data_IF_068415936672
#
_entry.id   IF_068415936672
#
_cell.length_a   1.000
_cell.length_b   1.000
_cell.length_c   1.000
_cell.angle_alpha   90.00
_cell.angle_beta   90.00
_cell.angle_gamma   90.00
#
_symmetry.space_group_name_H-M   'P 1'
#
loop_
_entity.id
_entity.type
_entity.pdbx_description
1 polymer ?
#
# COMPACT_ATOMS: atom_id res chain seq x y z
N UNK A 1 37.34 21.38 49.95
CA UNK A 1 36.61 22.37 48.91
C UNK A 1 36.02 21.14 48.31
N UNK A 2 35.59 20.51 47.79
CA UNK A 2 34.64 19.91 46.72
C UNK A 2 33.44 20.55 45.70
N UNK A 3 34.41 20.68 44.77
CA UNK A 3 33.33 21.57 43.40
C UNK A 3 32.73 20.42 43.01
N UNK A 4 30.97 20.95 43.28
CA UNK A 4 29.61 19.76 42.64
C UNK A 4 29.72 20.58 41.75
N UNK A 5 30.22 20.30 40.29
CA UNK A 5 29.60 20.31 38.95
C UNK A 5 28.19 20.14 39.14
N UNK A 6 27.25 21.63 38.86
CA UNK A 6 25.49 21.04 38.29
C UNK A 6 25.74 20.92 36.64
N UNK A 7 25.21 19.40 36.59
CA UNK A 7 24.92 18.73 35.43
C UNK A 7 23.99 19.37 34.50
N UNK A 8 24.40 20.27 33.90
CA UNK A 8 22.79 21.51 33.06
C UNK A 8 21.88 20.74 32.80
N UNK A 9 20.53 20.45 33.70
CA UNK A 9 19.34 20.24 32.58
C UNK A 9 18.82 20.32 30.97
N UNK A 10 19.48 19.16 30.22
CA UNK A 10 19.59 19.37 28.99
C UNK A 10 18.13 19.16 28.71
N UNK A 11 17.44 20.68 28.07
CA UNK A 11 16.33 21.35 27.74
C UNK A 11 15.44 20.68 25.99
N UNK A 12 15.73 19.11 26.07
CA UNK A 12 15.04 18.47 24.48
C UNK A 12 13.93 19.22 24.49
N UNK A 13 13.66 19.56 23.24
CA UNK A 13 12.71 20.95 22.50
C UNK A 13 11.37 19.22 22.47
N UNK A 14 10.42 19.45 22.64
CA UNK A 14 8.96 18.18 23.18
C UNK A 14 8.88 17.84 21.84
N UNK A 15 9.04 18.21 20.63
CA UNK A 15 8.89 18.14 19.09
C UNK A 15 9.82 17.30 18.87
N UNK A 16 9.31 16.45 17.82
CA UNK A 16 10.33 15.96 16.93
C UNK A 16 10.41 16.98 15.61
N UNK A 17 11.30 17.18 14.90
CA UNK A 17 11.84 18.19 14.34
C UNK A 17 10.81 17.96 12.84
N UNK A 18 10.35 18.59 12.60
CA UNK A 18 9.49 18.20 11.12
C UNK A 18 10.33 17.64 10.26
N UNK A 19 11.45 17.74 9.88
CA UNK A 19 12.34 17.07 8.99
C UNK A 19 12.58 15.97 9.68
N UNK A 20 12.32 15.54 10.67
CA UNK A 20 12.14 14.10 10.77
C UNK A 20 11.16 13.13 10.76
N UNK A 21 10.06 13.89 10.81
CA UNK A 21 8.36 13.26 10.60
C UNK A 21 8.27 13.17 9.15
N UNK A 22 8.77 14.29 8.28
CA UNK A 22 8.72 14.19 7.10
C UNK A 22 9.50 13.32 6.49
N UNK A 23 10.74 13.01 6.84
CA UNK A 23 11.63 11.90 6.26
C UNK A 23 10.84 10.44 6.66
N UNK A 24 10.78 10.30 7.92
CA UNK A 24 9.43 9.13 8.23
C UNK A 24 8.92 8.83 6.87
N UNK A 25 8.03 9.54 7.21
CA UNK A 25 6.85 9.45 6.12
C UNK A 25 6.92 9.28 4.74
N UNK A 26 8.39 9.74 4.37
CA UNK A 26 8.75 9.73 3.47
C UNK A 26 9.25 8.08 2.53
N UNK A 27 10.54 8.04 3.61
CA UNK A 27 10.94 6.47 3.82
C UNK A 27 9.85 5.42 3.98
N UNK A 28 8.79 5.76 4.86
CA UNK A 28 7.89 4.46 4.86
C UNK A 28 6.95 4.27 3.80
N UNK A 29 6.31 5.74 3.14
CA UNK A 29 5.75 5.07 1.74
C UNK A 29 6.60 4.43 0.87
N UNK A 30 7.82 5.13 0.63
CA UNK A 30 8.72 4.49 0.04
C UNK A 30 8.42 2.85 -0.11
N UNK A 31 8.87 2.35 1.41
CA UNK A 31 8.99 1.45 2.01
C UNK A 31 8.03 0.41 1.10
N UNK A 32 6.38 0.98 1.63
CA UNK A 32 5.10 0.01 1.20
C UNK A 32 5.09 -0.14 0.03
N UNK A 33 5.74 1.27 -0.97
CA UNK A 33 5.30 0.83 -2.27
C UNK A 33 6.43 0.15 -2.99
N UNK A 34 7.93 -0.62 -2.69
CA UNK A 34 8.58 -1.16 -2.64
C UNK A 34 7.94 -2.87 -2.45
N UNK A 35 7.82 -3.06 -1.30
CA UNK A 35 7.27 -3.73 -0.86
C UNK A 35 5.80 -4.50 -1.72
N UNK A 36 4.94 -3.66 -1.65
CA UNK A 36 4.34 -3.61 -2.59
C UNK A 36 4.19 -3.73 -3.87
N UNK A 37 5.05 -3.77 -4.60
CA UNK A 37 5.38 -3.85 -5.91
C UNK A 37 6.30 -5.44 -6.09
N UNK A 38 7.31 -5.45 -5.05
CA UNK A 38 7.63 -7.35 -4.98
C UNK A 38 6.31 -7.92 -4.87
N UNK A 39 5.52 -7.38 -3.78
CA UNK A 39 4.26 -8.55 -3.90
C UNK A 39 3.50 -8.76 -5.04
N UNK A 40 3.11 -7.96 -5.76
CA UNK A 40 2.55 -7.87 -7.28
C UNK A 40 3.27 -8.29 -8.26
N UNK A 41 4.83 -8.39 -8.74
CA UNK A 41 5.51 -8.78 -9.23
C UNK A 41 6.35 -10.32 -9.23
N UNK A 42 6.43 -10.41 -7.84
CA UNK A 42 7.13 -11.63 -7.68
C UNK A 42 6.13 -13.06 -6.98
N UNK A 43 5.34 -11.84 -5.71
CA UNK A 43 4.71 -12.70 -5.30
C UNK A 43 3.65 -13.60 -5.67
N UNK A 44 2.28 -12.52 -6.15
CA UNK A 44 1.03 -12.95 -6.70
C UNK A 44 1.08 -13.64 -7.91
N UNK A 45 1.99 -13.72 -8.90
CA UNK A 45 2.13 -14.97 -9.63
C UNK A 45 2.29 -16.17 -9.75
N UNK A 46 3.14 -16.41 -8.53
CA UNK A 46 3.61 -17.42 -7.71
C UNK A 46 2.63 -18.17 -7.43
N UNK A 47 1.63 -17.00 -5.83
CA UNK A 47 0.44 -17.32 -5.54
C UNK A 47 -0.38 -18.18 -6.25
N UNK A 48 -0.40 -17.47 -7.59
CA UNK A 48 -1.81 -17.78 -8.42
C UNK A 48 -1.19 -18.91 -9.59
N UNK A 49 0.01 -19.62 -9.23
CA UNK A 49 0.28 -20.67 -10.11
C UNK A 49 0.70 -19.78 -11.67
N UNK A 50 0.62 -18.68 -11.96
CA UNK A 50 1.27 -18.22 -12.97
C UNK A 50 2.43 -17.61 -12.73
N UNK A 51 2.31 -16.23 -13.78
CA UNK A 51 4.17 -15.82 -14.45
C UNK A 51 3.93 -14.24 -14.76
N UNK A 52 5.01 -13.67 -14.04
CA UNK A 52 5.30 -12.14 -15.18
C UNK A 52 5.89 -12.43 -16.14
N UNK A 53 5.46 -12.30 -17.51
CA UNK A 53 6.05 -12.27 -19.02
C UNK A 53 6.55 -10.61 -19.27
N UNK A 54 7.45 -10.99 -20.20
CA UNK A 54 7.45 -9.58 -21.01
C UNK A 54 6.72 -9.72 -22.35
N UNK A 55 6.11 -8.70 -23.01
CA UNK A 55 5.57 -8.23 -24.25
C UNK A 55 6.97 -8.86 -25.39
N UNK A 56 7.12 -9.70 -26.29
CA UNK A 56 7.83 -9.46 -27.40
C UNK A 56 7.61 -8.74 -28.40
N UNK A 57 6.36 -8.86 -28.71
CA UNK A 57 5.99 -8.91 -30.30
C UNK A 57 4.43 -7.62 -30.31
N UNK A 58 4.08 -6.64 -31.50
CA UNK A 58 3.29 -6.15 -31.37
C UNK A 58 1.84 -6.44 -32.19
N UNK A 59 1.69 -8.05 -31.53
CA UNK A 59 0.37 -8.76 -31.88
C UNK A 59 -0.75 -7.92 -31.49
N UNK A 60 -0.43 -7.10 -29.99
CA UNK A 60 -1.04 -7.49 -29.09
C UNK A 60 -1.83 -5.90 -28.72
N UNK A 61 -1.20 -4.64 -29.92
CA UNK A 61 -1.17 -3.32 -29.97
C UNK A 61 -2.85 -3.13 -30.10
N UNK A 62 -3.59 -2.47 -29.94
CA UNK A 62 -2.74 -1.15 -28.63
C UNK A 62 -2.85 -1.66 -27.64
N UNK A 63 -3.32 -2.29 -27.43
CA UNK A 63 -3.69 -3.37 -25.71
C UNK A 63 -1.92 -3.24 -24.98
N UNK A 64 -1.32 -4.00 -25.41
CA UNK A 64 -0.05 -4.08 -24.99
C UNK A 64 0.91 -4.51 -25.70
N UNK A 65 2.11 -3.09 -25.85
CA UNK A 65 2.84 -2.89 -26.63
C UNK A 65 4.58 -3.72 -26.03
N UNK A 66 5.17 -4.24 -27.04
CA UNK A 66 6.76 -4.35 -26.69
C UNK A 66 7.78 -3.42 -26.00
N UNK A 67 7.46 -4.80 -25.26
CA UNK A 67 8.29 -4.34 -23.71
C UNK A 67 7.26 -3.82 -22.21
N UNK A 68 6.65 -3.87 -22.59
CA UNK A 68 5.27 -4.27 -21.30
C UNK A 68 5.56 -5.54 -20.49
N UNK A 69 5.12 -5.63 -19.32
CA UNK A 69 4.92 -6.32 -18.50
C UNK A 69 3.43 -6.80 -18.14
N UNK A 70 3.46 -7.73 -18.04
CA UNK A 70 1.93 -8.55 -17.99
C UNK A 70 2.14 -9.31 -16.28
N UNK A 71 1.25 -9.64 -15.65
CA UNK A 71 1.20 -10.46 -15.16
C UNK A 71 -0.01 -11.67 -15.17
N UNK A 72 -0.23 -12.55 -15.56
CA UNK A 72 -1.20 -14.29 -15.50
C UNK A 72 -0.82 -14.91 -14.50
N UNK A 73 -2.34 -15.21 -14.50
CA UNK A 73 -2.52 -16.45 -13.30
C UNK A 73 -2.64 -17.80 -13.79
N UNK A 74 -2.14 -18.52 -12.97
CA UNK A 74 -2.23 -19.78 -13.68
C UNK A 74 -3.61 -20.24 -13.48
N UNK A 75 -4.00 -21.09 -14.55
CA UNK A 75 -5.03 -21.76 -14.61
C UNK A 75 -5.32 -23.66 -15.46
N UNK A 76 -5.44 -24.18 -15.08
CA UNK A 76 -5.91 -25.69 -15.15
C UNK A 76 -6.42 -25.76 -16.69
N UNK A 77 -6.41 -26.80 -17.01
CA UNK A 77 -6.60 -27.37 -17.95
C UNK A 77 -8.71 -27.53 -18.06
N UNK A 78 -8.93 -28.24 -17.28
CA UNK A 78 -10.35 -28.04 -16.48
C UNK A 78 -11.18 -27.10 -16.57
N UNK A 79 -10.21 -25.87 -16.04
CA UNK A 79 -10.90 -24.88 -15.66
C UNK A 79 -10.96 -23.96 -17.59
N UNK A 80 -10.37 -24.03 -18.29
CA UNK A 80 -10.17 -23.19 -19.27
C UNK A 80 -11.57 -23.32 -19.96
N UNK A 81 -12.34 -24.26 -20.10
CA UNK A 81 -13.41 -24.33 -20.70
C UNK A 81 -14.66 -22.99 -19.84
N UNK A 82 -14.43 -23.79 -18.85
CA UNK A 82 -15.53 -22.98 -17.56
C UNK A 82 -15.31 -21.50 -17.14
N UNK A 83 -14.08 -20.97 -16.93
CA UNK A 83 -14.02 -20.05 -16.04
C UNK A 83 -12.96 -18.69 -17.63
N UNK A 84 -12.33 -19.33 -18.45
CA UNK A 84 -12.14 -18.21 -19.78
C UNK A 84 -13.25 -17.37 -19.87
N UNK A 85 -14.07 -16.19 -20.28
CA UNK A 85 -14.74 -15.75 -21.05
C UNK A 85 -14.29 -15.18 -22.18
N UNK A 86 -15.07 -15.24 -23.58
CA UNK A 86 -14.76 -14.23 -24.65
C UNK A 86 -14.42 -12.95 -24.17
N UNK A 87 -13.27 -12.41 -25.08
CA UNK A 87 -12.74 -10.92 -24.80
C UNK A 87 -11.49 -11.01 -23.74
N UNK A 88 -11.13 -12.59 -22.85
CA UNK A 88 -9.96 -12.63 -22.04
C UNK A 88 -8.99 -12.84 -22.96
N UNK A 89 -7.93 -11.97 -22.31
CA UNK A 89 -6.43 -11.97 -22.75
C UNK A 89 -5.78 -13.15 -22.32
N UNK A 90 -5.06 -14.16 -23.05
CA UNK A 90 -4.56 -15.81 -22.82
C UNK A 90 -3.23 -15.80 -23.25
N UNK A 91 -1.97 -16.39 -22.62
CA UNK A 91 -1.16 -16.92 -22.94
C UNK A 91 -0.79 -18.21 -22.84
N UNK A 92 -0.69 -19.06 -23.95
CA UNK A 92 -0.62 -20.01 -24.72
C UNK A 92 0.94 -20.66 -24.87
N UNK A 93 0.75 -21.89 -25.33
CA UNK A 93 1.62 -22.65 -26.46
C UNK A 93 1.20 -22.89 -27.82
N UNK A 94 2.40 -22.70 -28.98
CA UNK A 94 2.09 -23.22 -29.95
C UNK A 94 1.25 -24.63 -29.87
N UNK A 95 2.32 -25.49 -29.38
CA UNK A 95 1.61 -26.96 -29.38
C UNK A 95 2.15 -27.38 -27.97
N UNK A 96 1.23 -28.17 -27.01
CA UNK A 96 1.54 -28.78 -26.53
C UNK A 96 2.90 -29.33 -25.88
N UNK A 97 3.47 -28.61 -24.81
CA UNK A 97 4.96 -28.46 -24.32
C UNK A 97 5.87 -27.90 -24.91
N UNK A 98 5.57 -26.79 -25.42
CA UNK A 98 6.47 -25.70 -26.19
C UNK A 98 7.13 -24.96 -25.26
N UNK A 99 8.60 -24.71 -24.98
CA UNK A 99 8.82 -23.17 -24.34
C UNK A 99 8.42 -21.72 -24.97
N UNK A 100 7.67 -21.48 -26.29
CA UNK A 100 6.95 -20.80 -26.66
C UNK A 100 6.02 -20.18 -26.53
N UNK A 101 5.97 -19.25 -25.78
CA UNK A 101 4.62 -18.71 -25.53
C UNK A 101 4.19 -17.30 -26.01
N UNK A 102 2.59 -17.71 -26.30
CA UNK A 102 1.73 -16.21 -27.41
C UNK A 102 0.90 -15.88 -26.44
N UNK A 103 0.56 -14.90 -26.66
CA UNK A 103 -0.16 -13.87 -26.14
C UNK A 103 -1.64 -13.42 -26.68
N UNK A 104 -2.54 -13.87 -26.94
CA UNK A 104 -3.48 -12.83 -27.71
C UNK A 104 -4.96 -13.06 -26.76
N UNK A 105 -6.22 -12.28 -27.25
CA UNK A 105 -7.64 -12.39 -26.98
C UNK A 105 -8.02 -13.44 -27.52
N UNK A 106 -8.97 -14.06 -26.36
CA UNK A 106 -9.97 -15.04 -27.23
C UNK A 106 -11.17 -14.62 -27.82
N UNK A 107 -11.34 -14.54 -28.92
CA UNK A 107 -12.59 -14.01 -29.43
C UNK A 107 -13.76 -14.66 -29.75
N UNK A 108 -13.38 -16.46 -29.55
CA UNK A 108 -14.49 -17.40 -29.58
C UNK A 108 -14.36 -18.61 -28.99
N UNK A 109 -15.27 -19.30 -28.61
CA UNK A 109 -15.04 -20.87 -28.41
C UNK A 109 -15.90 -21.72 -29.28
N UNK A 110 -15.21 -22.69 -29.24
CA UNK A 110 -16.15 -23.95 -30.22
C UNK A 110 -16.19 -24.98 -28.95
N UNK A 111 -17.35 -24.84 -28.52
CA UNK A 111 -17.43 -26.18 -27.51
C UNK A 111 -18.06 -27.44 -28.23
N UNK A 112 -17.68 -28.26 -27.43
CA UNK A 112 -17.97 -30.16 -28.28
C UNK A 112 -16.96 -31.13 -27.80
N UNK A 113 -17.10 -32.46 -28.02
CA UNK A 113 -16.32 -33.16 -28.11
C UNK A 113 -15.20 -33.56 -28.90
N UNK A 114 -14.14 -33.45 -28.45
CA UNK A 114 -12.82 -33.64 -29.01
C UNK A 114 -12.23 -34.61 -28.86
N UNK A 115 -11.45 -35.28 -29.40
CA UNK A 115 -10.31 -36.72 -29.40
C UNK A 115 -9.36 -36.59 -28.00
N UNK A 116 -9.02 -35.71 -27.50
CA UNK A 116 -8.37 -35.20 -26.20
C UNK A 116 -9.05 -35.28 -25.46
N UNK A 117 -10.32 -35.33 -25.26
CA UNK A 117 -11.36 -35.61 -24.05
C UNK A 117 -11.88 -34.48 -23.58
N UNK A 118 -11.40 -32.98 -24.23
CA UNK A 118 -11.34 -31.47 -24.00
C UNK A 118 -12.84 -31.45 -24.39
N UNK A 119 -13.56 -30.10 -23.93
CA UNK A 119 -14.78 -30.04 -24.28
C UNK A 119 -15.16 -28.77 -25.04
N UNK A 120 -13.63 -28.00 -25.14
CA UNK A 120 -14.11 -26.67 -25.55
C UNK A 120 -12.48 -26.77 -26.57
N UNK A 121 -12.62 -25.78 -27.69
CA UNK A 121 -11.05 -25.18 -28.00
C UNK A 121 -11.70 -23.42 -27.96
N UNK A 122 -10.34 -22.60 -27.58
CA UNK A 122 -10.33 -21.17 -27.61
C UNK A 122 -10.20 -21.09 -29.28
N UNK A 123 -11.48 -19.85 -29.73
CA UNK A 123 -10.23 -19.31 -30.81
C UNK A 123 -9.47 -17.75 -30.19
N UNK A 124 -8.81 -17.72 -30.69
CA UNK A 124 -7.67 -16.67 -30.04
C UNK A 124 -7.39 -15.86 -31.21
N UNK A 125 -7.35 -14.01 -30.94
CA UNK A 125 -6.81 -13.15 -32.03
C UNK A 125 -5.84 -12.51 -31.76
N UNK A 126 -4.51 -11.94 -32.22
CA UNK A 126 -3.66 -10.97 -31.24
C UNK A 126 -4.55 -9.18 -31.77
N UNK A 127 -4.56 -8.29 -30.97
CA UNK A 127 -5.73 -7.54 -31.08
C UNK A 127 -5.29 -6.57 -32.54
N UNK A 128 -3.66 -6.78 -33.08
CA UNK A 128 -3.48 -6.16 -34.25
C UNK A 128 -3.36 -7.31 -35.57
N UNK A 129 -3.78 -8.39 -35.13
CA UNK A 129 -3.46 -9.54 -36.07
C UNK A 129 -4.74 -9.63 -37.29
N UNK A 130 -4.94 -9.56 -38.20
CA UNK A 130 -6.38 -9.90 -39.40
C UNK A 130 -6.73 -11.17 -39.45
N UNK A 131 -6.45 -11.66 -38.68
CA UNK A 131 -6.90 -13.44 -39.12
C UNK A 131 -6.41 -14.13 -37.56
N UNK A 132 -7.70 -14.88 -37.25
CA UNK A 132 -7.76 -15.94 -36.22
C UNK A 132 -6.09 -16.71 -36.08
N UNK A 133 -5.71 -17.76 -35.23
CA UNK A 133 -5.07 -18.03 -34.79
C UNK A 133 -6.03 -19.61 -35.18
N UNK A 134 -4.73 -20.60 -35.03
CA UNK A 134 -5.43 -22.02 -34.38
C UNK A 134 -6.04 -22.20 -33.82
N UNK A 135 -6.94 -23.01 -33.55
CA UNK A 135 -7.85 -23.30 -32.62
C UNK A 135 -7.04 -23.92 -31.07
N UNK A 136 -7.43 -23.38 -30.04
CA UNK A 136 -6.47 -23.66 -28.91
C UNK A 136 -6.62 -24.36 -28.22
N UNK A 137 -6.34 -25.83 -27.70
CA UNK A 137 -6.83 -26.73 -26.77
C UNK A 137 -6.73 -26.23 -25.34
N UNK A 138 -7.44 -26.25 -24.56
CA UNK A 138 -6.70 -26.55 -23.00
C UNK A 138 -5.88 -26.50 -22.59
N UNK A 139 -5.09 -27.76 -22.93
CA UNK A 139 -3.61 -27.59 -22.64
C UNK A 139 -2.63 -27.32 -23.09
N UNK A 140 -2.88 -26.59 -24.09
CA UNK A 140 -1.71 -25.22 -24.48
C UNK A 140 -2.00 -23.72 -23.71
N UNK A 141 -3.29 -24.10 -22.57
CA UNK A 141 -3.44 -22.46 -21.84
C UNK A 141 -2.40 -22.50 -20.65
N UNK A 142 -1.48 -21.18 -20.68
CA UNK A 142 -0.72 -21.10 -19.80
C UNK A 142 -1.19 -20.25 -18.43
N UNK A 143 -1.79 -19.65 -19.08
CA UNK A 143 -2.15 -18.19 -18.04
C UNK A 143 -3.55 -17.48 -18.65
N UNK A 144 -4.34 -16.90 -17.28
CA UNK A 144 -4.69 -15.92 -17.95
C UNK A 144 -4.54 -14.46 -17.63
N UNK A 145 -4.54 -13.63 -18.30
CA UNK A 145 -4.08 -11.77 -18.25
C UNK A 145 -4.92 -11.41 -16.36
N UNK A 146 -3.78 -10.72 -15.83
CA UNK A 146 -4.96 -9.92 -14.43
C UNK A 146 -4.39 -8.53 -14.47
N UNK A 147 -3.14 -8.26 -14.62
CA UNK A 147 -2.54 -6.40 -15.01
C UNK A 147 -1.45 -6.55 -15.85
N UNK A 148 -1.07 -5.59 -16.49
CA UNK A 148 0.35 -5.40 -16.96
C UNK A 148 1.03 -3.46 -16.39
N UNK A 149 2.01 -3.53 -16.61
CA UNK A 149 2.91 -2.45 -16.77
C UNK A 149 2.96 -1.90 -18.04
N UNK A 150 2.85 -0.75 -18.20
CA UNK A 150 3.55 -0.32 -19.58
C UNK A 150 5.31 0.06 -19.39
N UNK A 151 6.06 -0.32 -20.28
CA UNK A 151 7.10 0.23 -20.39
C UNK A 151 7.69 -0.45 -18.96
N UNK A 152 7.52 -1.51 -18.80
CA UNK A 152 8.45 -2.28 -17.54
C UNK A 152 8.76 -3.69 -17.73
N UNK A 153 8.92 -3.91 -18.61
CA UNK A 153 9.25 -5.82 -19.24
C UNK A 153 10.89 -5.56 -18.52
N UNK A 154 11.62 -4.20 -18.54
CA UNK A 154 12.87 -4.49 -18.06
C UNK A 154 13.17 -4.58 -16.75
N UNK A 155 11.88 -4.33 -16.05
CA UNK A 155 11.81 -4.55 -14.32
C UNK A 155 11.84 -6.03 -14.32
N UNK A 156 11.30 -6.83 -15.13
CA UNK A 156 11.09 -8.62 -14.86
C UNK A 156 12.57 -9.33 -15.31
N UNK A 157 12.87 -8.48 -16.45
CA UNK A 157 14.20 -9.21 -16.28
C UNK A 157 15.46 -8.90 -15.71
N UNK A 158 15.34 -7.58 -14.91
CA UNK A 158 16.76 -7.20 -13.78
C UNK A 158 16.25 -8.38 -12.46
N UNK A 159 14.88 -8.37 -12.43
CA UNK A 159 14.29 -8.97 -10.99
C UNK A 159 14.35 -10.49 -11.10
N UNK A 160 14.31 -11.23 -12.24
CA UNK A 160 14.92 -12.54 -12.52
C UNK A 160 16.40 -12.81 -12.37
N UNK A 161 16.84 -12.02 -13.10
CA UNK A 161 18.57 -12.05 -12.84
C UNK A 161 18.77 -11.64 -11.58
N UNK A 162 18.18 -10.95 -10.73
CA UNK A 162 18.63 -10.75 -9.44
C UNK A 162 18.17 -11.46 -8.29
N UNK A 163 17.19 -12.02 -8.58
CA UNK A 163 16.01 -12.58 -7.15
C UNK A 163 16.41 -12.66 -5.65
N UNK A 164 17.76 -13.37 -5.54
CA UNK A 164 18.78 -13.02 -4.39
C UNK A 164 18.77 -11.48 -3.70
N UNK A 165 18.86 -10.31 -4.55
CA UNK A 165 19.34 -9.16 -4.06
C UNK A 165 17.70 -8.64 -4.13
N UNK A 166 16.83 -8.58 -4.78
CA UNK A 166 15.60 -8.20 -4.62
C UNK A 166 14.93 -8.44 -3.34
N UNK A 167 15.25 -10.17 -3.26
CA UNK A 167 14.96 -11.33 -1.44
C UNK A 167 15.67 -10.42 -0.48
N UNK A 168 17.13 -10.09 -0.71
CA UNK A 168 18.07 -9.08 0.37
C UNK A 168 17.17 -7.72 0.82
N UNK A 169 17.02 -7.23 -0.35
CA UNK A 169 16.80 -6.26 -0.08
C UNK A 169 15.20 -5.17 0.19
N UNK A 170 14.47 -6.63 0.47
CA UNK A 170 13.20 -6.81 0.73
C UNK A 170 13.09 -7.29 2.48
N UNK A 171 14.12 -7.65 2.50
CA UNK A 171 14.08 -8.28 3.90
C UNK A 171 15.17 -7.03 4.57
N UNK A 172 15.84 -6.16 3.99
CA UNK A 172 16.21 -4.92 4.41
C UNK A 172 15.72 -3.85 4.83
N UNK A 173 14.96 -3.47 3.66
CA UNK A 173 13.66 -2.80 3.83
C UNK A 173 12.68 -2.87 5.44
N UNK A 174 12.47 -4.31 5.35
CA UNK A 174 11.66 -4.37 6.50
C UNK A 174 12.26 -4.38 8.27
N UNK A 175 13.90 -4.90 8.02
CA UNK A 175 14.81 -4.38 8.91
C UNK A 175 14.84 -3.32 9.65
N UNK A 176 14.82 -2.74 8.65
CA UNK A 176 15.29 -0.83 8.61
C UNK A 176 13.77 -0.56 9.22
N UNK A 177 12.46 -0.61 9.07
CA UNK A 177 11.29 -0.55 9.26
C UNK A 177 11.23 -0.96 10.95
N UNK A 178 11.66 -1.81 11.25
CA UNK A 178 11.45 -2.60 12.09
C UNK A 178 12.52 -1.95 13.37
N UNK A 179 13.52 -1.46 12.64
CA UNK A 179 15.01 -1.07 13.88
C UNK A 179 14.41 1.11 14.00
N UNK A 180 13.88 1.13 12.79
CA UNK A 180 13.47 2.63 12.57
C UNK A 180 13.44 2.53 14.12
N UNK A 181 14.32 4.23 15.10
CA UNK A 181 13.99 4.52 16.28
C UNK A 181 12.68 4.92 16.96
N UNK A 182 12.01 5.47 15.86
CA UNK A 182 10.62 6.33 16.12
C UNK A 182 9.68 5.24 15.82
N UNK A 183 9.76 3.95 15.86
CA UNK A 183 8.42 2.32 15.39
C UNK A 183 8.32 2.55 16.91
N UNK A 184 9.37 2.91 17.89
CA UNK A 184 9.44 2.11 19.48
C UNK A 184 8.31 3.54 20.30
N UNK A 185 7.30 2.86 20.68
CA UNK A 185 6.49 4.36 21.41
C UNK A 185 7.03 4.99 22.58
N UNK A 186 7.63 5.98 22.53
CA UNK A 186 8.29 6.91 23.45
C UNK A 186 7.91 6.36 24.93
N UNK A 187 8.09 5.84 25.78
CA UNK A 187 7.64 5.07 26.64
C UNK A 187 8.39 6.64 27.76
N UNK A 188 6.65 7.71 27.92
CA UNK A 188 7.00 8.67 28.84
C UNK A 188 7.13 8.70 30.23
N UNK A 189 8.63 8.55 30.28
CA UNK A 189 9.05 8.26 31.58
C UNK A 189 9.09 9.39 32.39
N UNK A 190 7.68 9.09 32.97
CA UNK A 190 7.02 9.98 34.35
C UNK A 190 8.20 10.27 35.24
N UNK A 191 9.23 11.62 35.52
CA UNK A 191 10.17 11.72 36.44
C UNK A 191 9.19 11.93 37.43
N UNK A 192 8.75 10.80 38.54
CA UNK A 192 8.59 11.28 40.00
C UNK A 192 9.25 11.87 40.61
N UNK A 193 9.35 13.20 40.96
CA UNK A 193 10.47 13.32 41.75
C UNK A 193 10.53 13.26 43.04
N UNK A 194 11.29 12.35 43.36
CA UNK A 194 11.02 11.72 45.15
C UNK A 194 11.08 13.02 46.24
N UNK A 195 9.83 13.39 47.47
CA UNK A 195 10.17 14.33 48.19
C UNK A 195 11.42 14.14 48.74
N UNK A 196 12.66 15.19 48.34
CA UNK A 196 14.22 14.79 49.22
C UNK A 196 14.03 14.59 50.77
N UNK A 197 14.85 14.14 50.64
CA UNK A 197 15.06 13.43 52.25
C UNK A 197 15.84 14.39 53.29
N UNK A 198 15.65 15.84 53.43
CA UNK A 198 16.05 16.53 53.89
C UNK A 198 15.06 16.39 55.17
N UNK A 199 16.11 15.91 56.45
CA UNK A 199 15.22 16.33 57.57
C UNK A 199 14.65 17.69 57.90
N UNK A 200 13.25 18.10 58.07
CA UNK A 200 12.56 19.36 58.56
C UNK A 200 13.25 19.62 59.74
N UNK A 201 14.26 20.03 59.78
CA UNK A 201 14.79 20.35 61.36
C UNK A 201 15.40 21.83 60.60
N UNK A 202 14.45 22.60 60.78
CA UNK A 202 14.47 24.44 60.85
C UNK A 202 13.95 25.33 59.22
N UNK A 203 13.54 24.70 58.51
CA UNK A 203 12.70 25.99 57.54
C UNK A 203 11.31 26.21 58.67
N UNK A 204 10.77 27.30 58.10
CA UNK A 204 9.61 27.95 58.35
C UNK A 204 8.50 27.24 57.05
N UNK A 205 7.57 26.75 58.29
CA UNK A 205 6.67 25.69 57.62
C UNK A 205 6.16 26.74 56.21
N UNK A 206 6.41 26.36 54.97
CA UNK A 206 5.73 26.83 53.84
C UNK A 206 4.36 27.02 54.16
N UNK A 207 3.55 28.51 53.99
CA UNK A 207 2.65 27.96 53.91
C UNK A 207 1.54 27.28 53.62
N UNK A 208 0.68 26.26 53.98
CA UNK A 208 0.24 25.54 52.75
C UNK A 208 -0.74 26.74 51.98
N UNK A 209 -0.98 25.87 50.46
CA UNK A 209 -0.99 26.44 49.58
C UNK A 209 -2.85 27.02 49.97
N UNK A 210 -2.84 27.96 49.57
CA UNK A 210 -4.48 28.48 49.99
C UNK A 210 -5.21 27.72 49.67
N UNK A 211 -6.34 27.00 50.59
CA UNK A 211 -6.95 25.98 49.82
C UNK A 211 -8.04 27.24 48.90
N UNK A 212 -8.41 26.77 47.88
CA UNK A 212 -9.30 27.93 47.02
C UNK A 212 -10.73 28.11 47.61
N UNK A 213 -10.55 29.43 47.90
CA UNK A 213 -12.14 30.17 48.23
C UNK A 213 -13.22 29.38 47.77
N UNK A 214 -14.11 29.07 48.40
CA UNK A 214 -15.43 28.50 47.45
C UNK A 214 -15.79 29.25 46.25
N UNK A 215 -15.53 31.05 46.28
CA UNK A 215 -15.69 31.76 45.60
C UNK A 215 -15.32 31.23 44.17
N UNK A 216 -13.71 30.78 43.82
CA UNK A 216 -12.55 30.51 43.02
C UNK A 216 -13.44 29.10 42.54
N UNK A 217 -13.90 28.14 43.35
CA UNK A 217 -14.40 27.16 42.90
C UNK A 217 -15.37 27.06 42.24
N UNK A 218 -16.46 28.17 42.52
CA UNK A 218 -17.68 28.06 41.85
C UNK A 218 -17.26 28.98 40.54
N UNK A 219 -15.93 29.63 40.10
CA UNK A 219 -15.70 30.77 39.55
C UNK A 219 -15.02 29.41 38.19
N UNK A 220 -14.44 28.12 38.57
CA UNK A 220 -13.79 27.38 37.66
C UNK A 220 -14.56 26.85 37.46
N UNK A 221 -15.93 26.07 38.12
CA UNK A 221 -17.10 25.65 37.94
C UNK A 221 -17.89 26.05 36.52
N UNK A 222 -17.80 27.62 36.86
CA UNK A 222 -18.63 28.50 35.68
C UNK A 222 -17.74 28.21 34.43
N UNK A 223 -16.40 28.57 34.37
CA UNK A 223 -15.64 28.57 33.35
C UNK A 223 -15.83 27.11 32.07
N UNK A 224 -16.00 26.17 33.14
CA UNK A 224 -16.13 24.44 32.48
C UNK A 224 -16.90 24.08 31.67
N UNK A 225 -18.47 24.84 32.53
CA UNK A 225 -19.74 25.15 31.81
C UNK A 225 -19.38 25.66 30.58
N UNK A 226 -19.29 27.31 30.43
CA UNK A 226 -18.60 27.54 29.46
C UNK A 226 -18.29 27.06 28.38
N UNK A 227 -16.54 26.55 28.35
CA UNK A 227 -15.87 25.63 27.71
C UNK A 227 -16.94 24.43 27.04
N UNK A 228 -17.38 23.69 27.97
CA UNK A 228 -18.09 22.63 27.71
C UNK A 228 -19.27 23.33 26.20
N UNK A 229 -20.19 24.21 26.66
CA UNK A 229 -20.91 24.85 25.55
C UNK A 229 -20.27 25.21 24.32
N UNK A 230 -19.14 25.76 24.48
CA UNK A 230 -18.37 26.40 23.25
C UNK A 230 -17.92 25.06 22.51
N UNK A 231 -17.24 23.58 23.31
CA UNK A 231 -17.45 22.91 22.39
C UNK A 231 -18.42 22.22 21.47
N UNK A 232 -19.73 22.13 22.29
CA UNK A 232 -21.00 21.82 21.71
C UNK A 232 -21.30 22.34 20.74
N UNK A 233 -21.08 23.94 20.82
CA UNK A 233 -21.97 24.81 19.42
C UNK A 233 -20.15 24.44 18.47
N UNK A 234 -18.89 24.20 18.14
CA UNK A 234 -18.48 24.01 17.45
C UNK A 234 -18.72 22.22 16.63
N UNK A 235 -19.13 21.11 17.77
CA UNK A 235 -19.78 20.71 16.72
C UNK A 235 -20.60 20.61 16.58
N UNK A 236 -21.81 21.26 16.76
CA UNK A 236 -23.00 21.75 15.68
C UNK A 236 -22.87 22.34 14.61
N UNK A 237 -21.35 22.99 14.49
CA UNK A 237 -21.25 24.12 13.63
C UNK A 237 -20.33 23.09 12.82
N UNK A 238 -19.69 21.82 13.08
CA UNK A 238 -18.72 21.18 12.19
C UNK A 238 -19.98 20.04 11.79
N UNK A 239 -21.11 19.47 12.38
CA UNK A 239 -21.74 18.84 11.71
C UNK A 239 -22.73 19.61 10.91
N UNK A 240 -23.04 20.78 10.80
CA UNK A 240 -23.82 21.57 9.58
C UNK A 240 -22.93 21.36 8.68
N UNK A 241 -21.73 22.38 8.44
CA UNK A 241 -20.09 21.77 7.34
C UNK A 241 -20.54 20.81 6.96
N UNK A 242 -20.68 19.39 7.32
CA UNK A 242 -20.52 18.29 7.23
C UNK A 242 -21.35 17.91 6.20
N UNK A 243 -22.79 18.47 6.84
CA UNK A 243 -23.98 18.70 5.97
C UNK A 243 -24.49 19.21 4.88
N UNK A 244 -23.59 20.09 4.56
CA UNK A 244 -24.09 21.08 3.22
C UNK A 244 -23.14 20.42 2.18
N UNK A 245 -24.32 19.93 1.38
CA UNK A 245 -23.56 19.53 -0.08
C UNK A 245 -23.02 21.03 -1.00
N UNK A 246 -21.60 20.87 -1.69
CA UNK A 246 -20.92 22.08 -1.95
C UNK A 246 -21.53 22.30 -2.96
N UNK A 247 -22.01 24.28 -3.10
CA UNK A 247 -22.32 24.40 -4.50
C UNK A 247 -21.99 24.20 -5.51
N UNK A 248 -22.38 23.44 -6.39
CA UNK A 248 -21.88 23.48 -7.73
C UNK A 248 -21.86 24.48 -8.37
N UNK A 249 -20.47 24.96 -8.81
CA UNK A 249 -20.04 25.91 -9.71
C UNK A 249 -20.20 25.78 -10.83
N UNK A 250 -21.33 25.94 -12.02
CA UNK A 250 -21.51 25.27 -13.13
C UNK A 250 -21.92 26.96 -13.65
N UNK A 251 -20.88 27.27 -14.57
CA UNK A 251 -21.33 28.17 -15.84
C UNK A 251 -21.82 29.58 -15.72
N UNK A 252 -21.11 30.56 -16.21
CA UNK A 252 -21.22 31.50 -17.09
C UNK A 252 -19.87 32.07 -17.55
N UNK A 253 -19.13 32.21 -19.26
CA UNK A 253 -19.88 31.96 -20.38
C UNK A 253 -20.36 33.59 -20.59
N UNK A 254 -20.27 34.58 -20.65
CA UNK A 254 -20.17 35.27 -22.05
C UNK A 254 -19.28 36.77 -21.34
N UNK A 255 -18.63 37.56 -22.69
CA UNK A 255 -18.58 38.74 -23.04
C UNK A 255 -16.38 38.36 -22.95
#
# INVERSE_FOLDING_TARGET
>A
MRDRRIRGVVRRPWYDSPWRIAGRVVSSTLTVVVLGLVVALVVVPRLTGGASLTVLTGSMEPTFRPGDLVVVRGVSEDEVCTQVPVGTVVTFQAEPGDPALITHRVVGKTIGTFDDGTSCRLVTQGDNNSATDDPVSPAQVRGVFMYGLPKAGWVRQWVTEHVQVVGLLAAAAVAVYLLWPGSRRSTTRVLSVPPSGVPATGLPAAPAAPVPDDRERGLRERELDLREREIALRERELVLRAGEPEPSTSVTSEA
#
